data_IF_980293379806
#
_entry.id   IF_980293379806
#
_cell.length_a   1.000
_cell.length_b   1.000
_cell.length_c   1.000
_cell.angle_alpha   90.00
_cell.angle_beta   90.00
_cell.angle_gamma   90.00
#
_symmetry.space_group_name_H-M   'P 1'
#
loop_
_entity.id
_entity.type
_entity.pdbx_description
1 polymer ?
#
# COMPACT_ATOMS: atom_id res chain seq x y z
N UNK A 1 28.30 16.33 17.05
CA UNK A 1 27.02 17.08 16.25
C UNK A 1 26.95 16.18 15.46
N UNK A 2 25.65 15.18 15.63
CA UNK A 2 25.27 14.49 14.24
C UNK A 2 24.20 14.40 13.54
N UNK A 3 24.48 14.48 12.15
CA UNK A 3 23.68 14.62 11.46
C UNK A 3 22.14 13.49 11.24
N UNK A 4 21.14 14.39 11.37
CA UNK A 4 20.02 13.57 11.74
C UNK A 4 19.61 12.91 10.32
N UNK A 5 19.77 11.46 9.91
CA UNK A 5 19.26 11.37 8.12
C UNK A 5 18.26 12.09 8.58
N UNK A 6 18.01 12.75 7.06
CA UNK A 6 16.83 13.46 6.16
C UNK A 6 16.00 12.06 5.78
N UNK A 7 14.85 11.66 6.21
CA UNK A 7 14.19 10.47 5.98
C UNK A 7 13.11 11.28 5.01
N UNK A 8 13.47 11.10 3.37
CA UNK A 8 12.98 11.40 2.58
C UNK A 8 11.70 10.85 2.42
N UNK A 9 10.33 11.92 2.73
CA UNK A 9 9.04 11.71 2.84
C UNK A 9 8.39 11.24 1.04
N UNK A 10 8.87 9.71 0.94
CA UNK A 10 7.82 9.20 -0.21
C UNK A 10 6.40 9.85 -0.36
N UNK A 11 6.28 10.80 -1.28
CA UNK A 11 5.05 11.23 -1.61
C UNK A 11 3.75 9.83 -1.81
N UNK A 12 3.34 9.90 -0.83
CA UNK A 12 2.20 8.60 -0.68
C UNK A 12 0.88 9.22 -1.10
N UNK A 13 0.74 10.47 -2.27
CA UNK A 13 -0.39 10.42 -3.24
C UNK A 13 -0.58 9.07 -4.13
N UNK A 14 -1.54 9.02 -4.02
CA UNK A 14 -2.20 7.27 -5.04
C UNK A 14 -2.26 8.10 -6.14
N UNK A 15 -0.76 7.74 -7.39
CA UNK A 15 -0.96 7.14 -8.48
C UNK A 15 -1.75 6.43 -9.02
N UNK A 16 -3.38 7.23 -9.26
CA UNK A 16 -4.51 6.37 -9.51
C UNK A 16 -5.18 7.24 -10.94
N UNK A 17 -4.43 7.20 -12.16
CA UNK A 17 -4.53 7.62 -13.37
C UNK A 17 -5.91 6.81 -13.87
N UNK A 18 -7.27 7.76 -13.14
CA UNK A 18 -8.59 7.78 -13.30
C UNK A 18 -9.40 5.68 -13.40
N UNK A 19 -10.44 5.99 -12.70
CA UNK A 19 -10.97 5.17 -11.93
C UNK A 19 -12.43 5.33 -13.02
N UNK A 20 -12.24 4.12 -14.46
CA UNK A 20 -13.67 3.56 -14.87
C UNK A 20 -14.95 3.26 -14.13
N UNK A 21 -16.03 3.65 -14.38
CA UNK A 21 -16.80 3.11 -13.53
C UNK A 21 -17.87 2.39 -14.50
N UNK A 22 -17.94 1.02 -14.43
CA UNK A 22 -18.70 0.02 -15.02
C UNK A 22 -19.91 0.21 -14.69
N UNK A 23 -21.20 0.05 -15.20
CA UNK A 23 -22.32 0.65 -15.07
C UNK A 23 -23.08 -1.00 -15.50
N UNK A 24 -23.42 -1.79 -14.17
CA UNK A 24 -24.12 -2.74 -14.32
C UNK A 24 -25.42 -2.77 -13.71
N UNK A 25 -26.25 -3.04 -14.93
CA UNK A 25 -27.20 -2.63 -14.92
C UNK A 25 -28.57 -3.58 -13.86
N UNK A 26 -28.13 -4.57 -13.65
CA UNK A 26 -28.93 -6.02 -13.27
C UNK A 26 -28.02 -6.87 -11.99
N UNK A 27 -28.70 -7.27 -11.02
CA UNK A 27 -28.07 -8.20 -9.73
C UNK A 27 -27.79 -9.48 -10.79
N UNK A 28 -28.10 -10.19 -11.17
CA UNK A 28 -27.53 -11.03 -11.98
C UNK A 28 -26.75 -11.08 -13.06
N UNK A 29 -26.26 -10.29 -13.52
CA UNK A 29 -25.11 -9.78 -14.41
C UNK A 29 -23.81 -9.05 -13.06
N UNK A 30 -23.82 -8.34 -12.31
CA UNK A 30 -23.04 -8.13 -11.48
C UNK A 30 -22.67 -9.33 -10.62
N UNK A 31 -23.56 -10.65 -10.30
CA UNK A 31 -22.74 -11.79 -9.78
C UNK A 31 -22.31 -12.70 -10.83
N UNK A 32 -22.79 -12.44 -12.10
CA UNK A 32 -22.20 -13.51 -13.43
C UNK A 32 -20.33 -12.50 -13.13
N UNK A 33 -20.55 -11.23 -13.13
CA UNK A 33 -19.02 -10.50 -13.60
C UNK A 33 -18.21 -10.94 -12.41
N UNK A 34 -18.59 -10.95 -11.31
CA UNK A 34 -17.98 -11.47 -9.91
C UNK A 34 -17.18 -13.06 -10.32
N UNK A 35 -17.63 -13.64 -10.57
CA UNK A 35 -16.99 -15.19 -10.80
C UNK A 35 -17.09 -15.31 -12.25
N UNK A 36 -17.05 -14.77 -13.49
CA UNK A 36 -15.86 -14.85 -14.25
C UNK A 36 -14.39 -14.61 -14.04
N UNK A 37 -13.89 -15.58 -14.61
CA UNK A 37 -12.80 -15.92 -14.75
C UNK A 37 -11.66 -14.84 -15.69
N UNK A 38 -11.40 -13.62 -14.68
CA UNK A 38 -10.44 -12.38 -15.26
C UNK A 38 -9.25 -13.33 -16.22
N UNK A 39 -9.03 -12.84 -16.96
CA UNK A 39 -7.54 -13.37 -18.26
C UNK A 39 -6.68 -12.26 -17.46
N UNK A 40 -5.52 -12.68 -16.89
CA UNK A 40 -4.74 -12.27 -14.99
C UNK A 40 -4.03 -11.35 -15.85
N UNK A 41 -3.77 -10.94 -16.84
CA UNK A 41 -3.36 -9.80 -17.91
C UNK A 41 -1.86 -9.09 -17.29
N UNK A 42 -1.82 -8.07 -17.24
CA UNK A 42 -0.26 -7.54 -16.41
C UNK A 42 -1.12 -7.21 -15.31
N UNK A 43 -0.36 -7.58 -14.16
CA UNK A 43 -0.76 -7.15 -12.14
C UNK A 43 -0.97 -5.22 -12.54
N UNK A 44 -2.00 -5.12 -11.67
CA UNK A 44 -2.20 -3.36 -11.98
C UNK A 44 -1.65 -3.04 -10.70
N UNK A 45 -1.28 -3.57 -9.77
CA UNK A 45 -0.25 -2.87 -8.67
C UNK A 45 0.73 -3.98 -8.33
N UNK A 46 1.81 -3.57 -8.42
CA UNK A 46 3.01 -4.54 -8.11
C UNK A 46 3.94 -3.75 -6.66
N UNK A 47 3.96 -3.88 -5.92
CA UNK A 47 4.67 -3.95 -4.55
C UNK A 47 5.81 -4.57 -4.15
N UNK A 48 7.31 -3.72 -4.12
CA UNK A 48 8.91 -4.73 -3.87
C UNK A 48 9.29 -4.03 -2.94
N UNK A 49 9.40 -4.79 -2.09
CA UNK A 49 9.82 -4.69 -0.62
C UNK A 49 9.14 -3.17 0.04
N UNK A 50 8.47 -2.90 0.22
CA UNK A 50 7.52 -2.01 0.97
C UNK A 50 8.24 -2.19 1.88
N UNK A 51 8.35 -0.68 2.74
CA UNK A 51 8.90 -0.74 4.01
C UNK A 51 8.91 0.46 4.77
N UNK A 52 8.28 0.79 6.13
CA UNK A 52 8.00 1.86 6.57
C UNK A 52 8.39 1.95 8.51
N UNK A 53 9.19 2.66 8.37
CA UNK A 53 9.62 2.88 9.63
C UNK A 53 9.67 4.10 10.44
N UNK A 54 9.14 3.95 12.06
CA UNK A 54 8.92 5.44 12.46
C UNK A 54 10.06 5.73 13.19
N UNK A 55 10.66 7.14 13.15
CA UNK A 55 12.02 6.84 13.94
C UNK A 55 11.37 6.86 15.94
N UNK A 56 11.91 6.39 16.90
CA UNK A 56 11.87 6.50 18.24
C UNK A 56 12.77 7.46 18.47
N UNK A 57 12.58 9.08 19.24
CA UNK A 57 13.16 10.13 19.99
C UNK A 57 13.06 10.14 21.53
N UNK A 58 14.29 10.20 21.99
CA UNK A 58 14.34 10.39 23.17
C UNK A 58 14.66 11.93 23.68
N UNK A 59 14.44 12.65 24.54
CA UNK A 59 14.84 14.06 24.87
C UNK A 59 13.96 15.25 24.50
N UNK A 60 14.19 16.39 25.81
CA UNK A 60 13.02 17.06 25.66
C UNK A 60 13.76 18.28 24.53
N UNK A 61 14.96 18.67 24.91
CA UNK A 61 15.47 19.79 24.47
C UNK A 61 16.63 19.59 23.35
N UNK A 62 17.37 18.20 23.50
CA UNK A 62 17.94 17.50 22.47
C UNK A 62 16.96 16.33 22.11
N UNK A 63 16.73 15.76 20.87
CA UNK A 63 15.95 14.85 20.82
C UNK A 63 17.02 13.76 19.50
N UNK A 64 17.52 12.32 20.73
CA UNK A 64 18.09 11.88 19.91
C UNK A 64 17.34 10.37 19.67
N UNK A 65 17.54 9.87 18.35
CA UNK A 65 16.89 9.21 18.10
C UNK A 65 17.45 7.63 19.04
N UNK A 66 16.27 6.71 19.49
CA UNK A 66 16.70 5.43 20.16
C UNK A 66 16.64 4.40 19.56
N UNK A 67 15.35 3.98 18.39
CA UNK A 67 15.60 3.21 17.44
C UNK A 67 13.96 3.84 16.61
N UNK A 68 13.75 2.26 16.11
CA UNK A 68 12.26 2.55 15.26
C UNK A 68 11.38 1.52 15.56
N UNK A 69 10.10 1.91 15.10
CA UNK A 69 9.15 1.52 15.23
C UNK A 69 8.94 0.78 13.45
N UNK A 70 8.85 -0.65 13.28
CA UNK A 70 8.65 -1.32 11.82
C UNK A 70 7.14 -1.61 11.86
N UNK A 71 6.45 -0.29 11.02
CA UNK A 71 5.22 -0.85 10.83
C UNK A 71 4.70 -1.87 9.30
N UNK A 72 5.71 -1.10 8.56
CA UNK A 72 5.90 -2.47 7.62
C UNK A 72 6.90 -2.25 7.46
N UNK A 73 7.46 -3.72 7.19
CA UNK A 73 9.23 -4.21 6.85
C UNK A 73 9.50 -5.49 5.77
N UNK A 74 9.45 -5.29 4.71
CA UNK A 74 9.67 -5.91 3.70
C UNK A 74 9.03 -6.11 2.38
N UNK A 75 7.17 -5.80 2.82
CA UNK A 75 6.84 -6.22 1.83
C UNK A 75 6.46 -6.61 0.26
N UNK A 76 6.27 -7.85 -0.35
CA UNK A 76 6.16 -7.86 -1.41
C UNK A 76 4.76 -8.74 -2.15
N UNK A 77 4.17 -7.81 -3.31
CA UNK A 77 3.23 -8.71 -3.22
C UNK A 77 2.80 -8.68 -5.24
N UNK A 78 1.67 -8.71 -5.98
CA UNK A 78 1.00 -8.52 -7.16
C UNK A 78 -0.54 -8.55 -6.41
N UNK A 79 -1.12 -7.60 -7.67
CA UNK A 79 -2.75 -7.21 -7.19
C UNK A 79 -3.06 -7.28 -8.89
N UNK A 80 -4.00 -8.18 -8.91
CA UNK A 80 -4.26 -8.47 -10.31
C UNK A 80 -5.37 -7.90 -10.70
N UNK A 81 -5.83 -7.79 -11.90
CA UNK A 81 -7.60 -7.34 -12.51
C UNK A 81 -8.83 -8.50 -11.51
N UNK A 82 -9.58 -8.08 -10.82
CA UNK A 82 -10.80 -8.91 -10.33
C UNK A 82 -10.43 -9.17 -8.99
N UNK A 83 -8.97 -8.98 -8.37
CA UNK A 83 -8.56 -9.18 -7.29
C UNK A 83 -8.89 -8.60 -6.00
N UNK A 84 -9.48 -8.81 -4.89
CA UNK A 84 -9.36 -8.00 -3.85
C UNK A 84 -8.71 -8.78 -2.64
N UNK A 85 -8.19 -7.06 -2.53
CA UNK A 85 -6.80 -7.56 -1.22
C UNK A 85 -7.36 -7.08 0.17
N UNK A 86 -7.49 -7.58 0.77
CA UNK A 86 -7.93 -7.43 2.52
C UNK A 86 -6.95 -7.36 3.02
N UNK A 87 -6.63 -6.39 4.18
CA UNK A 87 -5.29 -5.81 4.89
C UNK A 87 -6.26 -5.92 6.58
N UNK A 88 -5.52 -6.61 7.26
CA UNK A 88 -6.11 -7.09 8.70
C UNK A 88 -5.08 -7.22 9.35
N UNK A 89 -5.32 -6.74 10.86
CA UNK A 89 -4.12 -6.55 12.25
C UNK A 89 -5.03 -6.45 13.06
N UNK A 90 -4.34 -6.77 14.79
CA UNK A 90 -4.82 -6.34 15.50
C UNK A 90 -4.67 -5.21 16.55
#
# INVERSE_FOLDING_TARGET
MAEKPEQKKADAAPNVSAVETVKAATEDEAVAAIDASVDRGEPILQVRGLKKHFPLTQGIVFKRQVGAVKAVDGVSFDLYQGETLGIVGE
#
